data_IF_040137165817
#
_entry.id   IF_040137165817
#
_cell.length_a   1.000
_cell.length_b   1.000
_cell.length_c   1.000
_cell.angle_alpha   90.00
_cell.angle_beta   90.00
_cell.angle_gamma   90.00
#
_symmetry.space_group_name_H-M   'P 1'
#
loop_
_entity.id
_entity.type
_entity.pdbx_description
1 polymer ?
#
# COMPACT_ATOMS: atom_id res chain seq x y z
N UNK A 1 -15.65 10.26 -7.78
CA UNK A 1 -15.23 8.63 -6.95
C UNK A 1 -14.44 8.52 -6.77
N UNK A 2 -13.90 7.01 -5.87
CA UNK A 2 -13.51 6.54 -5.12
C UNK A 2 -12.20 6.29 -6.39
N UNK A 3 -10.39 6.71 -5.52
CA UNK A 3 -9.38 6.10 -6.37
C UNK A 3 -8.79 5.56 -5.67
N UNK A 4 -8.23 3.94 -6.69
CA UNK A 4 -7.51 2.67 -5.73
C UNK A 4 -6.05 2.97 -6.35
N UNK A 5 -4.94 2.83 -4.90
CA UNK A 5 -3.83 2.40 -5.76
C UNK A 5 -3.27 1.05 -5.40
N UNK A 6 -2.91 0.82 -6.11
CA UNK A 6 -2.23 -1.35 -5.71
C UNK A 6 -0.73 -1.46 -6.26
N UNK A 7 -0.39 -1.29 -5.01
CA UNK A 7 1.22 -1.88 -4.99
C UNK A 7 1.90 -3.24 -5.34
N UNK A 8 2.71 -4.12 -5.89
CA UNK A 8 2.75 -4.57 -5.78
C UNK A 8 4.27 -4.85 -5.32
N UNK A 9 5.13 -5.89 -4.54
CA UNK A 9 6.12 -5.53 -3.62
C UNK A 9 6.83 -7.18 -3.78
N UNK A 10 8.13 -6.84 -4.37
CA UNK A 10 8.89 -8.59 -4.00
C UNK A 10 10.33 -8.12 -3.31
N UNK A 11 10.02 -8.99 -2.59
CA UNK A 11 11.13 -8.86 -1.51
C UNK A 11 12.33 -9.94 -1.52
N UNK A 12 13.22 -9.59 -0.49
CA UNK A 12 14.32 -10.75 -0.58
C UNK A 12 14.13 -11.60 0.07
N UNK A 13 13.87 -11.89 0.78
CA UNK A 13 13.27 -12.72 1.64
C UNK A 13 11.39 -12.93 2.42
N UNK A 14 11.61 -13.92 2.97
CA UNK A 14 9.83 -13.96 3.74
C UNK A 14 10.03 -13.05 4.75
N UNK A 15 10.81 -13.43 5.51
CA UNK A 15 11.45 -12.21 6.70
C UNK A 15 11.25 -10.82 6.56
N UNK A 16 11.80 -10.88 5.44
CA UNK A 16 11.75 -8.89 4.98
C UNK A 16 10.47 -8.70 4.55
N UNK A 17 9.52 -9.40 4.17
CA UNK A 17 8.11 -8.93 3.89
C UNK A 17 7.65 -8.86 5.01
N UNK A 18 7.47 -10.02 6.00
CA UNK A 18 6.54 -10.09 6.99
C UNK A 18 7.41 -8.71 7.92
N UNK A 19 8.45 -8.54 8.35
CA UNK A 19 8.87 -6.87 8.96
C UNK A 19 8.17 -6.05 8.09
N UNK A 20 8.38 -6.01 6.93
CA UNK A 20 7.26 -4.78 6.60
C UNK A 20 5.99 -4.54 6.36
N UNK A 21 5.16 -5.86 6.54
CA UNK A 21 3.60 -6.14 6.49
C UNK A 21 3.52 -5.65 7.87
N UNK A 22 4.14 -6.10 9.15
CA UNK A 22 4.17 -5.80 9.90
C UNK A 22 3.94 -4.52 10.74
N UNK A 23 4.96 -3.77 9.75
CA UNK A 23 5.07 -2.33 9.93
C UNK A 23 4.16 -1.53 9.41
N UNK A 24 4.08 -1.75 8.51
CA UNK A 24 2.77 -1.68 7.55
C UNK A 24 1.53 -1.47 8.33
N UNK A 25 1.15 -2.22 8.79
CA UNK A 25 -0.46 -2.80 9.80
C UNK A 25 -0.31 -1.55 10.68
N UNK A 26 0.78 -1.63 11.70
CA UNK A 26 0.64 -0.72 12.53
C UNK A 26 1.01 0.79 12.52
N UNK A 27 1.53 0.92 11.44
CA UNK A 27 1.95 2.48 10.86
C UNK A 27 0.68 3.30 10.00
N UNK A 28 0.40 2.45 8.89
CA UNK A 28 -0.59 2.83 7.87
C UNK A 28 -1.48 3.60 8.21
N UNK A 29 -2.50 2.90 9.26
CA UNK A 29 -3.72 3.97 9.44
C UNK A 29 -3.51 5.26 10.12
N UNK A 30 -2.29 6.12 10.55
CA UNK A 30 -2.25 6.72 11.01
C UNK A 30 -1.22 8.14 9.54
N UNK A 31 -0.73 6.94 8.96
CA UNK A 31 -0.09 7.78 7.39
C UNK A 31 -1.03 7.89 6.31
N UNK A 32 -1.74 7.05 6.54
CA UNK A 32 -3.11 7.46 5.65
C UNK A 32 -4.16 7.44 5.84
N UNK A 33 -4.31 8.96 6.76
CA UNK A 33 -5.66 8.97 7.35
C UNK A 33 -7.13 9.16 6.25
N UNK A 34 -6.90 9.38 4.96
CA UNK A 34 -8.21 9.87 4.22
C UNK A 34 -8.37 8.32 3.07
N UNK A 35 -7.32 7.06 3.89
CA UNK A 35 -8.25 6.33 2.91
C UNK A 35 -9.15 5.33 3.87
N UNK A 36 -10.03 5.31 2.59
CA UNK A 36 -11.47 4.39 3.07
C UNK A 36 -11.02 3.14 3.48
N UNK A 37 -10.49 2.24 2.85
CA UNK A 37 -9.85 1.42 2.83
C UNK A 37 -8.24 1.00 2.88
N UNK A 38 -8.09 -0.05 3.45
CA UNK A 38 -6.51 -0.50 3.20
C UNK A 38 -6.15 -1.86 3.85
N UNK A 39 -5.73 -2.34 2.28
CA UNK A 39 -5.49 -3.95 2.55
C UNK A 39 -3.53 -4.28 2.33
N UNK A 40 -3.34 -5.11 2.92
CA UNK A 40 -2.37 -6.21 2.11
C UNK A 40 -2.34 -7.41 2.14
N UNK A 41 -1.96 -7.74 1.24
CA UNK A 41 -2.31 -9.15 0.45
C UNK A 41 -1.16 -10.20 0.21
N UNK A 42 -0.63 -11.12 1.37
CA UNK A 42 0.98 -12.22 0.83
C UNK A 42 0.17 -13.03 0.01
N UNK A 43 1.26 -12.53 -1.48
CA UNK A 43 0.72 -13.31 -2.41
C UNK A 43 1.58 -14.36 -2.88
N UNK A 44 2.66 -14.63 -2.26
CA UNK A 44 3.63 -15.27 -2.26
C UNK A 44 4.71 -15.36 -1.19
N UNK A 45 5.55 -16.19 -0.81
CA UNK A 45 6.71 -16.12 0.02
C UNK A 45 7.15 -15.22 0.19
N UNK A 46 7.51 -14.29 -0.80
CA UNK A 46 8.40 -13.18 -1.02
C UNK A 46 7.87 -11.99 -1.71
N UNK A 47 6.36 -11.85 -1.82
CA UNK A 47 5.54 -10.91 -2.75
C UNK A 47 4.39 -10.72 -1.93
N UNK A 48 3.90 -9.25 -2.26
CA UNK A 48 2.92 -9.04 -1.67
C UNK A 48 1.96 -7.67 -2.00
N UNK A 49 0.75 -7.62 -2.08
CA UNK A 49 -0.12 -6.47 -2.94
C UNK A 49 -0.64 -6.04 -2.02
N UNK A 50 -0.42 -4.81 -1.88
CA UNK A 50 -1.26 -3.51 -0.74
C UNK A 50 -2.30 -3.11 -2.05
N UNK A 51 -3.43 -2.51 -0.94
CA UNK A 51 -4.55 -1.97 -2.04
C UNK A 51 -5.08 -0.95 -1.08
N UNK A 52 -4.89 0.33 -1.54
CA UNK A 52 -5.64 0.98 -0.91
C UNK A 52 -6.72 2.42 -1.82
N UNK A 53 -7.77 3.20 -0.98
CA UNK A 53 -8.84 3.02 -1.57
C UNK A 53 -9.46 4.84 -0.97
N UNK A 54 -9.70 5.76 -1.85
CA UNK A 54 -9.42 7.26 -1.38
C UNK A 54 -10.47 7.62 -1.75
N UNK A 55 -10.75 9.03 -0.96
CA UNK A 55 -12.20 9.48 -1.71
C UNK A 55 -12.28 10.02 -3.34
N UNK A 56 -10.89 9.98 -3.38
CA UNK A 56 -10.75 11.46 -4.31
C UNK A 56 -9.17 10.87 -5.31
N UNK A 57 -8.83 11.55 -6.41
CA UNK A 57 -7.74 11.21 -7.00
C UNK A 57 -6.67 12.40 -6.10
N UNK A 58 -7.40 13.00 -5.90
CA UNK A 58 -5.98 14.18 -4.81
C UNK A 58 -5.94 13.66 -3.75
N UNK A 59 -6.85 13.05 -2.56
CA UNK A 59 -6.36 12.13 -1.65
C UNK A 59 -5.17 11.01 -1.60
N UNK A 60 -5.87 10.24 -3.07
CA UNK A 60 -4.54 9.52 -3.80
C UNK A 60 -3.07 10.33 -3.83
N UNK A 61 -3.47 10.99 -4.08
CA UNK A 61 -1.85 12.13 -4.79
C UNK A 61 -1.02 12.26 -3.22
N UNK A 62 -1.73 13.13 -2.29
CA UNK A 62 -0.86 13.07 -1.11
C UNK A 62 -0.65 12.20 -0.55
N UNK A 63 -1.23 10.93 -0.70
CA UNK A 63 -1.12 9.56 0.07
C UNK A 63 0.38 8.68 -0.48
N UNK A 64 0.26 9.72 -1.67
CA UNK A 64 1.19 8.87 -2.59
C UNK A 64 2.79 9.43 -1.82
N UNK A 65 2.67 10.99 -1.55
CA UNK A 65 3.56 11.97 -1.12
C UNK A 65 4.32 11.26 0.10
N UNK A 66 3.21 11.79 1.45
CA UNK A 66 3.41 10.75 2.41
C UNK A 66 4.09 9.64 2.75
N UNK A 67 3.75 8.52 1.34
CA UNK A 67 4.32 7.16 1.37
C UNK A 67 5.59 7.09 0.99
N UNK A 68 6.14 7.94 0.00
CA UNK A 68 7.42 7.77 -0.43
C UNK A 68 8.32 8.34 0.34
N UNK A 69 8.08 9.30 1.29
CA UNK A 69 8.45 9.95 2.04
C UNK A 69 9.28 9.37 3.59
N UNK A 70 7.95 8.86 4.18
CA UNK A 70 7.93 7.34 4.95
C UNK A 70 8.89 6.10 4.40
N UNK A 71 8.40 5.40 3.65
CA UNK A 71 9.03 4.03 2.89
C UNK A 71 10.49 4.48 2.79
N UNK A 72 11.02 5.55 2.08
CA UNK A 72 12.29 5.61 1.62
C UNK A 72 12.96 5.54 2.75
N UNK A 73 12.69 5.99 4.03
CA UNK A 73 13.48 5.75 5.11
C UNK A 73 13.28 4.66 6.27
N UNK A 74 12.62 3.81 5.71
CA UNK A 74 12.67 2.16 6.26
C UNK A 74 13.54 1.45 5.69
N UNK A 75 13.60 0.67 6.90
CA UNK A 75 14.70 -0.06 7.18
C UNK A 75 14.84 -1.27 6.15
N UNK A 76 13.48 -1.58 5.96
CA UNK A 76 13.41 -2.95 4.88
C UNK A 76 12.57 -2.43 3.66
N UNK A 77 13.20 -2.48 2.48
CA UNK A 77 13.24 -1.93 1.42
C UNK A 77 13.02 -3.53 0.73
N UNK A 78 11.60 -3.42 -0.43
CA UNK A 78 11.32 -4.37 -1.29
C UNK A 78 12.60 -4.62 -2.74
N UNK A 79 12.62 -5.62 -3.43
CA UNK A 79 14.09 -5.32 -4.49
C UNK A 79 12.73 -4.66 -5.48
N UNK A 80 11.79 -5.56 -5.55
CA UNK A 80 11.31 -4.63 -6.81
C UNK A 80 9.71 -4.11 -6.66
N UNK A 81 9.19 -3.23 -6.88
CA UNK A 81 8.65 -1.95 -6.86
C UNK A 81 7.61 -1.21 -7.88
N UNK A 82 6.17 -1.56 -8.04
CA UNK A 82 6.00 -0.98 -8.68
C UNK A 82 4.15 -0.89 -8.94
N UNK A 83 3.78 0.23 -9.09
CA UNK A 83 2.40 0.37 -8.94
C UNK A 83 1.06 0.43 -9.53
N UNK A 84 -0.10 0.50 -9.63
CA UNK A 84 -1.61 1.09 -10.36
C UNK A 84 -2.19 2.31 -9.99
N UNK A 85 -2.61 2.89 -10.65
CA UNK A 85 -3.40 3.63 -10.11
C UNK A 85 -5.20 3.76 -10.86
N UNK A 86 -5.86 3.31 -10.76
CA UNK A 86 -7.01 3.39 -11.45
C UNK A 86 -8.42 4.32 -10.56
N UNK A 87 -9.43 4.07 -11.30
CA UNK A 87 -10.67 4.59 -10.98
C UNK A 87 -11.59 3.51 -10.21
N UNK A 88 -12.24 3.06 -8.69
CA UNK A 88 -13.08 2.10 -8.35
C UNK A 88 -14.36 2.31 -9.01
N UNK A 89 -14.30 1.69 -9.94
CA UNK A 89 -15.89 1.70 -11.26
C UNK A 89 -17.07 0.89 -10.43
N UNK A 90 -16.67 -0.15 -8.98
CA UNK A 90 -17.77 -1.12 -9.08
C UNK A 90 -17.27 -1.51 -7.19
N UNK A 91 -18.29 -1.10 -6.59
CA UNK A 91 -18.15 -1.40 -4.62
C UNK A 91 -19.04 -2.32 -4.16
N UNK A 92 -18.65 -3.17 -3.60
CA UNK A 92 -19.66 -4.05 -2.97
C UNK A 92 -19.08 -4.40 -1.75
N UNK A 93 -19.81 -3.79 -0.36
CA UNK A 93 -18.88 -4.36 1.08
C UNK A 93 -20.23 -5.48 1.58
N UNK A 94 -20.33 -6.46 1.72
CA UNK A 94 -20.81 -6.98 2.22
C UNK A 94 -21.47 -7.01 4.04
#
# INVERSE_FOLDING_TARGET
>A
MSTARINMLEFDSEEDLNQRAEMYQREAPELFPNAEILLTIKTGPTSAMSVSIYPDEKSAEESLIRRNKHFKAAEVQPREAWYLVGEVVQRHVK
#
